data_IF_390683911927
#
_entry.id   IF_390683911927
#
_cell.length_a   1.000
_cell.length_b   1.000
_cell.length_c   1.000
_cell.angle_alpha   90.00
_cell.angle_beta   90.00
_cell.angle_gamma   90.00
#
_symmetry.space_group_name_H-M   'P 1'
#
loop_
_entity.id
_entity.type
_entity.pdbx_description
1 polymer ?
#
# COMPACT_ATOMS: atom_id res chain seq x y z
N UNK A 1 -0.76 23.41 -13.56
CA UNK A 1 -1.60 22.19 -13.53
C UNK A 1 -2.35 23.09 -13.78
N UNK A 2 -3.55 22.44 -14.43
CA UNK A 2 -5.10 22.57 -14.88
C UNK A 2 -5.24 22.58 -13.85
N UNK A 3 -5.84 24.38 -13.12
CA UNK A 3 -6.85 24.38 -12.38
C UNK A 3 -8.67 24.34 -12.54
N UNK A 4 -9.09 22.55 -12.47
CA UNK A 4 -10.07 21.73 -12.45
C UNK A 4 -11.10 22.12 -11.28
N UNK A 5 -11.88 22.87 -10.96
CA UNK A 5 -12.71 23.14 -9.76
C UNK A 5 -13.85 22.05 -9.71
N UNK A 6 -14.34 21.83 -11.16
CA UNK A 6 -15.35 20.93 -11.52
C UNK A 6 -15.21 19.31 -11.15
N UNK A 7 -15.77 18.89 -10.05
CA UNK A 7 -16.07 17.63 -9.47
C UNK A 7 -15.76 16.27 -10.69
N UNK A 8 -16.89 16.02 -11.75
CA UNK A 8 -17.12 15.51 -12.69
C UNK A 8 -16.06 15.76 -13.83
N UNK A 9 -15.35 16.75 -13.87
CA UNK A 9 -14.22 16.79 -14.96
C UNK A 9 -12.84 15.93 -14.42
N UNK A 10 -12.58 16.60 -12.85
CA UNK A 10 -11.92 15.90 -12.00
C UNK A 10 -11.72 14.03 -12.23
N UNK A 11 -12.98 13.82 -11.67
CA UNK A 11 -13.06 12.37 -11.92
C UNK A 11 -12.90 11.85 -13.04
N UNK A 12 -13.41 12.18 -14.30
CA UNK A 12 -13.06 11.84 -15.65
C UNK A 12 -11.97 11.87 -16.08
N UNK A 13 -11.32 12.84 -15.19
CA UNK A 13 -9.63 13.14 -15.98
C UNK A 13 -8.64 11.84 -14.66
N UNK A 14 -8.97 11.83 -13.57
CA UNK A 14 -8.54 10.52 -12.68
C UNK A 14 -8.63 9.41 -13.16
N UNK A 15 -10.10 8.97 -13.49
CA UNK A 15 -10.23 8.07 -14.81
C UNK A 15 -9.73 7.29 -15.64
N UNK A 16 -9.55 8.71 -16.59
CA UNK A 16 -9.09 8.17 -17.45
C UNK A 16 -7.12 8.01 -17.79
N UNK A 17 -6.40 8.69 -16.79
CA UNK A 17 -5.42 8.52 -16.06
C UNK A 17 -5.10 6.63 -15.51
N UNK A 18 -6.02 6.59 -14.57
CA UNK A 18 -5.87 5.38 -14.30
C UNK A 18 -5.60 4.43 -15.18
N UNK A 19 -6.73 4.16 -16.23
CA UNK A 19 -6.81 3.90 -17.62
C UNK A 19 -5.63 3.50 -18.29
N UNK A 20 -4.76 4.61 -18.66
CA UNK A 20 -3.79 4.92 -18.80
C UNK A 20 -2.72 4.03 -18.51
N UNK A 21 -2.47 4.17 -17.24
CA UNK A 21 -1.34 3.83 -16.45
C UNK A 21 -0.93 2.41 -16.24
N UNK A 22 -2.34 1.72 -16.61
CA UNK A 22 -2.31 0.16 -16.75
C UNK A 22 -1.72 -0.48 -17.71
N UNK A 23 -0.45 -1.30 -17.35
CA UNK A 23 0.32 -1.81 -17.81
C UNK A 23 1.41 -0.61 -18.12
N UNK A 24 1.26 0.35 -18.14
CA UNK A 24 2.56 1.30 -18.54
C UNK A 24 3.15 1.74 -17.73
N UNK A 25 4.48 0.78 -17.57
CA UNK A 25 5.55 1.20 -16.43
C UNK A 25 6.24 2.47 -16.37
N UNK A 26 6.41 2.72 -17.84
CA UNK A 26 7.13 4.00 -17.44
C UNK A 26 6.26 5.23 -17.36
N UNK A 27 5.16 5.28 -17.68
CA UNK A 27 4.26 6.50 -17.68
C UNK A 27 3.79 6.24 -16.15
N UNK A 28 3.47 5.16 -15.06
CA UNK A 28 3.39 4.98 -13.86
C UNK A 28 4.82 5.80 -13.17
N UNK A 29 6.04 5.21 -13.74
CA UNK A 29 7.01 5.76 -12.86
C UNK A 29 7.08 7.56 -13.00
N UNK A 30 7.11 7.97 -14.49
CA UNK A 30 7.04 9.49 -14.83
C UNK A 30 6.05 10.43 -14.11
N UNK A 31 4.73 9.71 -13.69
CA UNK A 31 4.01 10.49 -12.90
C UNK A 31 3.68 10.40 -11.39
N UNK A 32 4.29 9.30 -10.94
CA UNK A 32 4.93 9.59 -9.70
C UNK A 32 6.22 9.88 -9.24
N UNK A 33 6.91 10.82 -10.02
CA UNK A 33 7.96 11.52 -10.05
C UNK A 33 7.15 13.03 -9.86
N UNK A 34 6.21 13.31 -10.21
CA UNK A 34 5.32 14.43 -10.55
C UNK A 34 4.53 15.07 -9.51
N UNK A 35 5.73 15.60 -8.29
CA UNK A 35 4.78 16.20 -6.77
C UNK A 35 3.95 16.96 -6.89
N UNK A 36 3.79 17.25 -7.98
CA UNK A 36 2.17 18.39 -8.48
C UNK A 36 1.36 17.88 -8.19
N UNK A 37 1.52 16.41 -9.33
CA UNK A 37 0.44 15.29 -9.66
C UNK A 37 -0.01 14.84 -8.10
N UNK A 38 1.33 14.33 -7.13
CA UNK A 38 0.83 13.48 -5.64
C UNK A 38 0.27 14.94 -5.00
N UNK A 39 0.85 15.93 -5.19
CA UNK A 39 0.33 17.34 -4.55
C UNK A 39 -1.54 17.04 -4.16
N UNK A 40 -1.71 17.18 -5.64
CA UNK A 40 -3.50 17.32 -5.85
C UNK A 40 -4.14 15.62 -5.80
N UNK A 41 -3.57 14.69 -5.94
CA UNK A 41 -4.35 13.66 -5.42
C UNK A 41 -4.66 13.68 -3.92
N UNK A 42 -3.24 14.03 -3.06
CA UNK A 42 -3.39 13.98 -2.22
C UNK A 42 -4.91 15.18 -1.45
N UNK A 43 -4.33 16.11 -1.47
CA UNK A 43 -5.62 17.30 -1.93
C UNK A 43 -6.84 16.28 -1.85
N UNK A 44 -7.46 16.31 -3.06
CA UNK A 44 -8.85 15.34 -3.49
C UNK A 44 -8.68 14.36 -2.91
N UNK A 45 -7.88 13.59 -2.32
CA UNK A 45 -8.23 12.29 -1.44
C UNK A 45 -8.82 12.62 0.00
N UNK A 46 -8.26 13.65 0.65
CA UNK A 46 -8.87 14.93 1.94
C UNK A 46 -10.09 15.55 1.88
N UNK A 47 -10.80 15.65 0.22
CA UNK A 47 -11.82 16.24 0.04
C UNK A 47 -13.04 15.44 0.46
N UNK A 48 -14.12 15.19 1.54
CA UNK A 48 -15.57 14.44 1.85
C UNK A 48 -16.57 15.21 0.81
N UNK A 49 -16.21 16.23 0.08
CA UNK A 49 -17.64 16.16 -0.20
C UNK A 49 -18.15 15.96 -1.91
N UNK A 50 -16.94 15.21 -2.81
CA UNK A 50 -17.23 14.00 -3.82
C UNK A 50 -16.41 13.12 -3.37
N UNK A 51 -16.96 11.98 -2.44
CA UNK A 51 -16.51 10.82 -2.63
C UNK A 51 -16.14 10.07 -4.06
N UNK A 52 -16.48 10.02 -5.11
CA UNK A 52 -16.33 9.59 -6.25
C UNK A 52 -14.52 10.22 -6.83
N UNK A 53 -14.33 11.62 -6.63
CA UNK A 53 -13.14 12.11 -6.86
C UNK A 53 -12.14 11.55 -5.63
N UNK A 54 -12.56 11.27 -4.50
CA UNK A 54 -11.82 10.85 -3.70
C UNK A 54 -11.70 9.34 -3.80
N UNK A 55 -12.01 8.34 -3.98
CA UNK A 55 -11.76 7.21 -4.53
C UNK A 55 -10.77 7.08 -5.55
N UNK A 56 -11.31 7.68 -6.75
CA UNK A 56 -10.27 7.90 -8.04
C UNK A 56 -9.05 8.32 -7.63
N UNK A 57 -8.99 9.28 -6.37
CA UNK A 57 -8.04 9.48 -6.08
C UNK A 57 -6.95 8.84 -5.48
N UNK A 58 -7.57 8.07 -4.52
CA UNK A 58 -6.94 6.51 -3.68
C UNK A 58 -6.35 6.28 -4.84
N UNK A 59 -7.18 5.37 -5.67
CA UNK A 59 -7.08 4.45 -6.44
C UNK A 59 -5.97 4.57 -7.53
N UNK A 60 -5.93 5.91 -8.23
CA UNK A 60 -4.77 6.39 -8.90
C UNK A 60 -3.33 6.11 -8.27
N UNK A 61 -3.46 6.81 -7.17
CA UNK A 61 -1.92 6.81 -6.49
C UNK A 61 -1.77 5.81 -6.09
N UNK A 62 -2.30 4.33 -5.75
CA UNK A 62 -2.05 2.98 -5.37
C UNK A 62 -1.55 2.33 -6.89
N UNK A 63 -2.55 2.71 -7.89
CA UNK A 63 -2.06 1.94 -9.56
C UNK A 63 -0.67 2.39 -10.04
N UNK A 64 -0.55 3.75 -9.26
CA UNK A 64 0.95 4.11 -9.65
C UNK A 64 2.19 3.89 -8.76
N UNK A 65 2.13 3.44 -8.19
CA UNK A 65 2.81 2.24 -7.16
C UNK A 65 3.38 0.94 -7.43
N UNK A 66 1.91 0.33 -7.68
CA UNK A 66 1.52 -0.79 -8.05
C UNK A 66 1.98 -1.10 -10.01
N UNK A 67 1.82 -0.28 -10.85
CA UNK A 67 2.54 -0.41 -12.04
C UNK A 67 3.64 0.17 -12.07
N UNK A 68 4.44 1.09 -11.27
CA UNK A 68 6.33 1.28 -11.70
C UNK A 68 6.80 -0.17 -10.98
N UNK A 69 6.20 -0.72 -9.83
CA UNK A 69 6.84 -1.37 -9.53
C UNK A 69 7.12 -2.43 -8.71
N UNK A 70 5.72 -3.35 -9.09
CA UNK A 70 5.05 -4.88 -9.06
C UNK A 70 5.90 -5.39 -9.45
N UNK A 71 6.30 -5.36 -10.70
CA UNK A 71 7.11 -6.42 -11.77
C UNK A 71 8.58 -6.22 -11.23
N UNK A 72 8.79 -5.10 -10.54
CA UNK A 72 10.40 -5.33 -10.30
C UNK A 72 10.41 -6.21 -8.65
N UNK A 73 9.57 -6.24 -8.13
CA UNK A 73 9.25 -6.60 -6.57
C UNK A 73 8.49 -7.74 -6.45
N UNK A 74 8.18 -8.38 -7.56
CA UNK A 74 6.87 -9.65 -7.42
C UNK A 74 7.59 -10.84 -6.87
N UNK A 75 9.12 -10.89 -7.33
CA UNK A 75 10.15 -12.33 -6.15
C UNK A 75 10.05 -11.87 -4.87
N UNK A 76 9.81 -10.80 -3.94
CA UNK A 76 10.18 -10.48 -2.66
C UNK A 76 8.71 -10.73 -2.22
N UNK A 77 7.73 -10.75 -3.35
CA UNK A 77 5.88 -10.90 -2.15
C UNK A 77 5.91 -12.46 -2.14
N UNK A 78 5.76 -12.75 -1.12
CA UNK A 78 5.39 -14.28 -0.68
C UNK A 78 4.35 -14.85 -1.83
N UNK A 79 4.16 -15.68 -2.19
CA UNK A 79 3.29 -17.03 -3.29
C UNK A 79 3.29 -17.80 -2.14
N UNK A 80 1.84 -17.87 -2.67
CA UNK A 80 1.24 -19.33 -2.02
C UNK A 80 2.02 -20.44 -2.32
N UNK A 81 2.86 -20.97 -0.95
CA UNK A 81 3.28 -22.42 -0.51
C UNK A 81 4.67 -21.99 -0.43
N UNK A 82 5.34 -20.85 -0.46
CA UNK A 82 6.34 -20.35 -0.23
C UNK A 82 6.88 -20.21 1.48
N UNK A 83 8.11 -20.80 1.50
CA UNK A 83 8.56 -21.50 3.51
C UNK A 83 8.08 -20.05 3.96
N UNK A 84 8.64 -20.04 5.33
CA UNK A 84 8.85 -18.51 5.83
C UNK A 84 9.87 -18.02 5.61
N UNK A 85 10.18 -16.88 5.61
CA UNK A 85 10.85 -15.44 5.25
C UNK A 85 11.95 -15.44 5.40
N UNK A 86 13.05 -16.62 5.89
CA UNK A 86 14.29 -16.80 6.69
C UNK A 86 14.29 -17.23 5.34
N UNK A 87 14.48 -17.14 3.77
CA UNK A 87 15.02 -18.00 2.79
C UNK A 87 14.97 -17.01 1.33
N UNK A 88 14.63 -15.67 1.97
CA UNK A 88 13.92 -14.97 0.67
C UNK A 88 15.14 -13.88 0.21
N UNK A 89 15.99 -13.54 1.32
CA UNK A 89 17.23 -12.42 1.52
C UNK A 89 18.21 -12.83 0.76
N UNK A 90 18.55 -14.03 0.48
CA UNK A 90 20.12 -14.28 -0.77
C UNK A 90 19.27 -14.90 -1.67
N UNK A 91 17.74 -14.45 -2.32
CA UNK A 91 17.71 -14.50 -3.56
C UNK A 91 17.25 -13.08 -4.32
N UNK A 92 17.43 -12.24 -3.82
CA UNK A 92 17.02 -10.69 -3.99
C UNK A 92 18.30 -10.50 -4.71
N UNK A 93 17.92 -10.76 -6.13
CA UNK A 93 19.38 -10.36 -6.63
C UNK A 93 19.39 -8.62 -6.75
N UNK A 94 20.75 -8.19 -6.47
CA UNK A 94 20.90 -6.60 -6.23
C UNK A 94 20.24 -6.32 -7.11
N UNK A 95 18.97 -5.32 -6.72
CA UNK A 95 18.39 -4.59 -8.14
C UNK A 95 18.50 -3.04 -8.02
N UNK A 96 19.07 -2.40 -8.77
CA UNK A 96 19.62 -1.07 -9.13
C UNK A 96 18.41 -0.86 -9.81
N UNK A 97 17.27 -0.68 -9.15
CA UNK A 97 16.23 -0.29 -9.97
C UNK A 97 15.78 1.38 -9.30
N UNK A 98 15.68 2.17 -10.49
CA UNK A 98 15.19 3.40 -10.04
C UNK A 98 14.19 3.97 -8.52
N UNK A 99 14.47 3.98 -7.52
CA UNK A 99 13.37 4.19 -6.20
C UNK A 99 13.33 5.73 -6.38
N UNK A 100 13.78 6.41 -7.02
CA UNK A 100 13.11 7.99 -6.69
C UNK A 100 12.14 8.86 -6.71
N UNK A 101 10.84 8.02 -7.67
CA UNK A 101 9.80 8.18 -7.56
C UNK A 101 9.06 7.61 -6.32
N UNK A 102 9.71 6.68 -5.74
CA UNK A 102 8.97 6.02 -4.32
C UNK A 102 9.36 7.16 -3.72
N UNK A 103 10.75 7.21 -3.31
CA UNK A 103 11.34 8.05 -2.08
C UNK A 103 10.89 10.00 -2.05
N UNK A 104 9.73 10.53 -3.30
CA UNK A 104 9.25 11.44 -3.39
C UNK A 104 7.96 10.98 -2.92
N UNK A 105 7.54 9.96 -3.55
CA UNK A 105 5.98 9.42 -2.27
C UNK A 105 5.69 9.43 -1.09
N UNK A 106 7.01 9.03 -0.65
CA UNK A 106 7.24 8.90 1.17
C UNK A 106 7.50 10.42 1.42
N UNK A 107 8.36 11.17 0.64
CA UNK A 107 8.15 12.32 1.46
C UNK A 107 6.93 13.17 1.64
N UNK A 108 6.44 13.11 0.53
CA UNK A 108 5.30 13.50 0.49
C UNK A 108 4.57 13.70 1.52
N UNK A 109 4.03 14.73 2.37
CA UNK A 109 3.07 14.74 3.32
C UNK A 109 1.09 14.41 2.79
N UNK A 110 1.19 13.31 3.75
CA UNK A 110 -0.15 12.99 3.12
C UNK A 110 -0.44 11.63 2.15
N UNK A 111 0.53 11.01 1.29
CA UNK A 111 0.73 10.57 0.58
C UNK A 111 0.55 8.80 1.19
N UNK A 112 1.41 8.30 2.10
CA UNK A 112 1.36 7.33 2.81
C UNK A 112 0.33 7.07 3.71
N UNK A 113 -0.29 8.38 4.61
CA UNK A 113 -1.80 8.06 5.29
C UNK A 113 -2.87 8.17 3.77
N UNK A 114 -2.85 8.52 2.89
CA UNK A 114 -3.76 8.14 1.58
C UNK A 114 -4.15 6.52 1.44
N UNK A 115 -2.89 5.92 1.75
CA UNK A 115 -2.87 4.71 1.56
C UNK A 115 -3.64 3.85 2.43
N UNK A 116 -2.79 4.34 3.70
CA UNK A 116 -3.26 3.56 5.24
C UNK A 116 -5.10 3.83 5.04
N UNK A 117 -5.40 5.26 4.81
CA UNK A 117 -7.14 5.45 4.86
C UNK A 117 -8.02 4.26 4.07
N UNK A 118 -7.17 4.49 2.73
CA UNK A 118 -7.27 2.89 1.49
C UNK A 118 -7.68 2.00 2.40
N UNK A 119 -7.41 1.77 3.04
CA UNK A 119 -7.48 0.30 3.67
C UNK A 119 -9.05 0.16 4.22
N UNK A 120 -9.68 1.39 4.41
CA UNK A 120 -10.84 1.36 5.19
C UNK A 120 -11.78 1.58 4.26
N UNK A 121 -11.64 1.21 2.89
CA UNK A 121 -12.53 1.84 2.25
C UNK A 121 -13.58 0.95 2.15
N UNK A 122 -14.99 1.24 1.63
CA UNK A 122 -16.25 0.78 1.35
C UNK A 122 -16.34 -0.50 -0.05
N UNK A 123 -15.27 -0.79 -0.57
CA UNK A 123 -14.72 -1.37 -1.48
C UNK A 123 -13.87 -2.19 -1.37
N UNK A 124 -13.82 -3.41 -1.46
CA UNK A 124 -13.01 -4.51 -1.59
C UNK A 124 -11.67 -4.37 -1.93
N UNK A 125 -12.22 -3.96 -3.41
CA UNK A 125 -11.10 -3.63 -4.33
C UNK A 125 -10.33 -2.73 -4.31
N UNK A 126 -10.38 -1.71 -3.65
CA UNK A 126 -9.64 -0.74 -2.67
C UNK A 126 -8.63 -0.78 -2.04
N UNK A 127 -9.56 -1.76 -1.03
CA UNK A 127 -8.80 -2.29 0.14
C UNK A 127 -7.52 -3.01 -0.30
N UNK A 128 -7.90 -4.10 -1.57
CA UNK A 128 -6.55 -4.82 -2.04
C UNK A 128 -5.53 -3.56 -2.79
N UNK A 129 -5.99 -2.93 -3.49
CA UNK A 129 -5.23 -2.15 -4.27
C UNK A 129 -4.50 -1.25 -3.17
N UNK A 130 -5.21 -1.03 -2.15
CA UNK A 130 -3.96 -0.49 -0.83
C UNK A 130 -3.08 -1.45 -0.71
N UNK A 131 -3.42 -2.45 -0.19
CA UNK A 131 -2.72 -3.81 0.27
C UNK A 131 -1.39 -3.65 -0.56
N UNK A 132 -1.64 -4.26 -1.85
CA UNK A 132 -0.72 -4.50 -2.73
C UNK A 132 0.65 -2.82 -2.18
N UNK A 133 0.24 -1.83 -2.61
CA UNK A 133 0.58 -0.34 -2.61
C UNK A 133 1.42 -0.81 -1.57
N UNK A 134 0.96 -0.95 -0.15
CA UNK A 134 1.66 -1.21 0.98
C UNK A 134 2.48 -1.71 1.12
N UNK A 135 2.26 -3.38 0.45
CA UNK A 135 3.33 -4.08 0.49
C UNK A 135 4.70 -3.80 -0.41
N UNK A 136 4.47 -3.58 -1.40
CA UNK A 136 5.47 -2.39 -2.38
C UNK A 136 6.62 -1.32 -1.63
N UNK A 137 5.80 -0.72 -0.62
CA UNK A 137 6.24 0.17 0.08
C UNK A 137 7.33 -0.65 1.28
N UNK A 138 6.77 -1.41 1.79
CA UNK A 138 7.51 -2.34 2.60
C UNK A 138 8.56 -3.18 2.18
N UNK A 139 8.26 -3.54 1.13
CA UNK A 139 9.40 -4.33 0.54
C UNK A 139 10.56 -3.51 -0.05
N UNK A 140 10.16 -2.14 -0.58
CA UNK A 140 11.30 -1.48 -1.29
C UNK A 140 11.89 -0.81 -0.65
N UNK A 141 11.30 -1.13 1.06
CA UNK A 141 12.35 0.36 2.21
C UNK A 141 12.44 -0.78 3.54
N UNK A 142 11.79 -2.13 4.29
CA UNK A 142 12.00 -2.54 4.83
C UNK A 142 12.22 -3.79 4.80
N UNK A 143 12.90 -4.31 3.56
CA UNK A 143 13.19 -5.96 3.22
C UNK A 143 15.04 -5.35 3.47
N UNK A 144 15.68 -5.51 4.29
CA UNK A 144 17.44 -5.79 5.04
C UNK A 144 18.24 -5.74 3.77
N UNK A 145 18.47 -4.86 2.87
CA UNK A 145 20.12 -4.44 2.02
C UNK A 145 20.38 -3.20 1.26
N UNK A 146 20.90 -2.41 2.12
CA UNK A 146 21.55 -1.41 1.80
C UNK A 146 21.42 0.13 2.62
N UNK A 147 22.71 0.53 2.89
CA UNK A 147 22.90 1.33 3.99
C UNK A 147 22.17 3.33 3.48
N UNK A 148 22.22 3.44 1.81
CA UNK A 148 21.17 4.34 2.22
C UNK A 148 19.64 4.33 2.12
N UNK A 149 19.46 3.25 3.00
CA UNK A 149 18.07 2.82 3.09
C UNK A 149 17.26 3.02 4.45
N UNK A 150 18.28 3.50 4.99
CA UNK A 150 18.00 3.77 6.81
C UNK A 150 17.20 4.80 6.80
N UNK A 151 17.36 5.88 6.46
CA UNK A 151 16.34 7.22 6.60
C UNK A 151 15.24 7.54 5.87
N UNK A 152 14.63 6.32 5.00
CA UNK A 152 13.71 6.68 3.64
C UNK A 152 12.93 5.03 4.59
N UNK A 153 13.19 4.48 4.95
CA UNK A 153 13.36 3.08 5.73
C UNK A 153 12.30 3.59 7.20
N UNK A 154 13.29 4.41 7.96
CA UNK A 154 12.76 5.09 9.05
C UNK A 154 11.69 6.26 8.91
N UNK A 155 11.66 7.23 8.00
CA UNK A 155 10.77 7.91 7.11
C UNK A 155 9.12 6.84 7.25
N UNK A 156 9.51 6.03 6.17
CA UNK A 156 7.85 4.88 6.07
C UNK A 156 7.56 4.20 7.67
N UNK A 157 8.06 3.91 8.32
CA UNK A 157 8.43 3.72 9.72
C UNK A 157 7.33 4.61 10.81
N UNK A 158 7.72 5.52 10.61
CA UNK A 158 7.45 6.83 11.10
C UNK A 158 5.87 7.19 10.60
N UNK A 159 5.69 6.87 9.32
CA UNK A 159 4.40 7.58 8.81
C UNK A 159 3.48 6.36 9.22
N UNK A 160 3.86 5.39 9.44
CA UNK A 160 2.90 4.18 9.76
C UNK A 160 2.46 4.26 10.79
N UNK A 161 3.44 4.63 11.99
CA UNK A 161 2.63 4.97 12.92
C UNK A 161 2.12 6.33 13.33
N UNK A 162 2.43 7.54 12.83
CA UNK A 162 1.90 8.30 12.72
C UNK A 162 0.15 8.53 12.31
N UNK A 163 0.26 7.70 10.86
CA UNK A 163 -1.14 7.63 10.73
C UNK A 163 -1.84 6.20 11.22
N UNK A 164 -1.85 5.41 12.20
CA UNK A 164 -2.25 4.29 12.99
C UNK A 164 -2.51 3.35 11.84
N UNK A 165 -1.43 2.73 11.11
CA UNK A 165 -1.66 1.70 10.35
C UNK A 165 -2.45 0.58 11.19
N UNK A 166 -1.86 0.14 12.79
CA UNK A 166 -2.56 -0.58 13.08
C UNK A 166 -3.54 -1.00 13.59
N UNK A 167 -4.42 0.61 13.93
CA UNK A 167 -6.04 0.49 14.08
C UNK A 167 -6.81 0.81 12.74
N UNK A 168 -6.08 0.80 11.69
CA UNK A 168 -6.79 0.83 10.22
C UNK A 168 -6.38 -0.67 9.89
N UNK A 169 -5.37 -1.28 9.81
CA UNK A 169 -5.72 -2.72 9.79
C UNK A 169 -6.53 -3.96 10.78
N UNK A 170 -7.17 -2.98 12.10
CA UNK A 170 -7.90 -3.47 13.23
C UNK A 170 -9.46 -3.21 12.26
N UNK A 171 -9.54 -1.92 11.91
CA UNK A 171 -11.11 -1.68 11.14
C UNK A 171 -11.34 -2.38 10.07
N UNK A 172 -10.01 -2.53 9.41
CA UNK A 172 -10.44 -3.29 7.93
C UNK A 172 -10.86 -5.07 8.53
N UNK A 173 -10.09 -5.65 9.30
CA UNK A 173 -10.49 -6.76 9.81
C UNK A 173 -11.79 -7.04 10.48
N UNK A 174 -12.25 -6.22 11.24
CA UNK A 174 -13.64 -5.95 11.72
C UNK A 174 -14.57 -5.73 10.74
N UNK A 175 -13.94 -4.62 9.90
CA UNK A 175 -15.36 -4.74 8.56
C UNK A 175 -15.58 -5.46 7.91
N UNK A 176 -14.93 -6.74 7.55
CA UNK A 176 -14.44 -7.00 5.69
C UNK A 176 -13.83 -8.70 6.09
N UNK A 177 -13.57 -9.02 7.61
CA UNK A 177 -13.37 -10.49 7.63
C UNK A 177 -14.18 -11.50 6.61
N UNK A 178 -15.77 -11.36 6.88
CA UNK A 178 -16.24 -12.64 6.29
C UNK A 178 -16.84 -12.09 4.51
N UNK A 179 -16.14 -11.08 4.40
CA UNK A 179 -16.49 -10.73 2.60
C UNK A 179 -14.77 -10.75 2.18
N UNK A 180 -13.75 -11.26 2.71
CA UNK A 180 -12.45 -10.88 1.99
C UNK A 180 -12.20 -11.93 0.73
N UNK A 181 -11.74 -11.82 0.15
CA UNK A 181 -11.60 -12.95 -1.13
C UNK A 181 -10.16 -14.13 -0.18
N UNK A 182 -9.94 -15.16 -0.47
CA UNK A 182 -8.85 -15.45 0.04
C UNK A 182 -7.21 -14.73 -0.19
N UNK A 183 -7.02 -13.78 -1.78
CA UNK A 183 -6.20 -13.28 -2.28
C UNK A 183 -5.95 -12.12 -1.68
N UNK A 184 -7.39 -11.20 -0.84
CA UNK A 184 -7.08 -9.63 -0.21
C UNK A 184 -6.82 -10.80 1.31
N UNK A 185 -7.01 -11.54 1.87
CA UNK A 185 -6.62 -12.13 3.08
C UNK A 185 -5.14 -12.94 2.90
N UNK A 186 -4.69 -13.14 2.12
CA UNK A 186 -3.49 -13.49 1.29
C UNK A 186 -2.26 -12.05 1.55
N UNK A 187 -3.15 -11.21 1.13
CA UNK A 187 -2.12 -9.72 0.55
C UNK A 187 -2.20 -9.34 1.87
N UNK A 188 -3.08 -9.45 3.04
CA UNK A 188 -3.20 -8.57 4.51
C UNK A 188 -2.03 -9.39 5.18
N UNK A 189 -2.00 -10.66 5.30
CA UNK A 189 -0.94 -11.54 6.22
C UNK A 189 0.32 -11.06 5.43
N UNK A 190 0.70 -10.84 4.54
CA UNK A 190 1.80 -10.68 3.65
C UNK A 190 2.72 -8.96 4.08
N UNK A 191 1.40 -8.30 4.25
CA UNK A 191 1.52 -6.63 5.01
C UNK A 191 1.90 -6.93 6.42
N UNK A 192 0.98 -7.61 6.49
CA UNK A 192 1.18 -8.07 8.39
C UNK A 192 2.88 -7.96 8.89
N UNK A 193 2.94 -9.57 8.19
CA UNK A 193 4.69 -9.93 8.04
C UNK A 193 5.64 -8.77 7.38
N UNK A 194 5.32 -7.92 6.44
CA UNK A 194 6.11 -7.29 6.02
C UNK A 194 6.56 -5.73 7.43
N UNK A 195 5.32 -5.75 8.24
CA UNK A 195 5.70 -4.55 8.97
C UNK A 195 5.93 -5.46 10.59
N UNK A 196 6.44 -6.44 10.45
CA UNK A 196 7.03 -7.34 11.84
C UNK A 196 8.74 -7.08 11.52
N UNK A 197 9.56 -6.71 10.90
CA UNK A 197 10.42 -6.31 10.37
C UNK A 197 10.61 -5.25 11.13
N UNK A 198 10.38 -4.43 11.83
CA UNK A 198 10.38 -3.35 12.56
C UNK A 198 9.74 -3.59 14.38
N UNK A 199 10.81 -3.22 14.81
CA UNK A 199 10.69 -3.27 16.54
C UNK A 199 9.43 -2.54 17.26
N UNK A 200 9.12 -1.24 16.40
CA UNK A 200 8.60 -0.28 16.86
C UNK A 200 7.52 -0.35 16.03
N UNK A 201 7.44 -1.38 14.86
CA UNK A 201 6.03 -1.34 14.35
C UNK A 201 5.41 -2.86 15.07
N UNK A 202 6.27 -3.85 14.99
CA UNK A 202 5.59 -4.64 15.67
C UNK A 202 4.59 -4.48 17.39
N UNK A 203 5.40 -3.37 18.53
CA UNK A 203 4.98 -3.05 19.63
C UNK A 203 3.06 -2.44 18.63
N UNK A 204 3.68 -1.28 17.93
CA UNK A 204 2.78 -0.56 17.03
C UNK A 204 0.57 -1.95 17.08
N UNK A 205 1.52 -3.06 16.24
CA UNK A 205 0.77 -4.02 16.28
C UNK A 205 0.06 -4.75 17.19
N UNK A 206 1.02 -5.01 18.29
CA UNK A 206 0.43 -5.38 18.97
C UNK A 206 -0.29 -4.36 20.22
N UNK A 207 -0.26 -3.18 20.07
CA UNK A 207 -1.17 -2.45 20.87
C UNK A 207 -2.43 -2.47 20.37
N UNK A 208 -2.62 -2.86 19.03
CA UNK A 208 -4.09 -2.69 17.93
C UNK A 208 -4.71 -4.11 18.10
N UNK A 209 -3.81 -5.72 18.88
CA UNK A 209 -4.24 -6.68 19.02
C UNK A 209 -4.24 -7.30 17.80
N UNK A 210 -3.74 -6.77 16.52
CA UNK A 210 -3.44 -7.65 15.30
C UNK A 210 -3.17 -9.28 15.05
N UNK A 211 -2.81 -9.98 16.07
CA UNK A 211 -2.40 -11.08 15.96
C UNK A 211 -3.81 -12.22 16.47
N UNK A 212 -4.50 -11.11 17.49
CA UNK A 212 -5.89 -11.77 17.20
C UNK A 212 -7.03 -11.29 16.78
N UNK A 213 -6.97 -10.68 15.82
CA UNK A 213 -8.17 -10.33 15.40
C UNK A 213 -7.53 -10.93 13.71
N UNK A 214 -6.76 -11.29 13.69
CA UNK A 214 -6.46 -12.42 12.26
C UNK A 214 -7.02 -13.67 12.76
N UNK A 215 -7.00 -14.21 13.83
CA UNK A 215 -7.43 -15.70 14.26
C UNK A 215 -9.50 -15.43 14.13
N UNK A 216 -9.92 -14.11 13.69
CA UNK A 216 -11.42 -13.91 13.58
C UNK A 216 -11.61 -14.48 12.52
N UNK A 217 -10.54 -14.14 11.51
CA UNK A 217 -10.66 -14.31 9.92
C UNK A 217 -11.36 -15.57 9.33
N UNK A 218 -12.40 -15.90 8.55
CA UNK A 218 -13.15 -17.26 8.40
C UNK A 218 -12.16 -18.10 7.49
N UNK A 219 -11.76 -17.67 6.72
CA UNK A 219 -10.80 -18.45 5.51
C UNK A 219 -9.58 -18.79 6.40
N UNK A 220 -9.20 -17.85 7.22
CA UNK A 220 -7.50 -18.70 8.21
C UNK A 220 -8.74 -19.94 8.91
N UNK A 221 -9.42 -19.15 9.52
CA UNK A 221 -9.65 -20.45 10.37
C UNK A 221 -10.39 -21.61 9.79
N UNK A 222 -10.92 -22.20 8.47
CA UNK A 222 -11.73 -23.21 7.97
C UNK A 222 -10.12 -23.81 7.48
N UNK A 223 -9.22 -23.36 7.34
CA UNK A 223 -7.98 -24.47 7.18
C UNK A 223 -7.18 -25.07 8.21
N UNK A 224 -7.32 -24.49 9.78
CA UNK A 224 -6.90 -25.00 10.71
C UNK A 224 -7.28 -26.40 10.69
N UNK A 225 -8.70 -26.48 10.81
CA UNK A 225 -9.47 -27.66 10.84
C UNK A 225 -9.59 -28.87 9.81
N UNK A 226 -8.85 -28.87 9.07
CA UNK A 226 -8.45 -30.16 8.35
C UNK A 226 -7.31 -31.04 8.16
#
# INVERSE_FOLDING_TARGET
MLEIHQPPVVFKLLGTLRMTVDGQEKLALELLKNSTLIDQLVHWSKSSDYAGVTGESYRLMAWLIEHAYLSKIAYALPRKGDAPAEQLADKIPSMDYDRSSLDKFISHEGSVEAMINMLTSQHLVMQNEALIALCILCVVYLSSSSSKTEESATQLQDAFIKYEVGKKLAELINKSSDTMTKEIVENLQNFINLLRTSENLVSHLEAHNINELLKTIPILTEYCTI
#
